data_IF_484558943625
#
_entry.id   IF_484558943625
#
_cell.length_a   1.000
_cell.length_b   1.000
_cell.length_c   1.000
_cell.angle_alpha   90.00
_cell.angle_beta   90.00
_cell.angle_gamma   90.00
#
_symmetry.space_group_name_H-M   'P 1'
#
loop_
_entity.id
_entity.type
_entity.pdbx_description
1 polymer ?
#
# COMPACT_ATOMS: atom_id res chain seq x y z
N UNK A 1 15.77 74.50 16.77
CA UNK A 1 16.97 73.81 15.84
C UNK A 1 15.88 72.09 16.41
N UNK A 2 15.72 72.22 17.93
CA UNK A 2 14.78 70.66 18.20
C UNK A 2 13.36 70.13 17.62
N UNK A 3 13.00 70.59 16.42
CA UNK A 3 12.28 70.50 16.51
C UNK A 3 11.73 69.46 15.14
N UNK A 4 12.85 69.43 14.44
CA UNK A 4 13.03 69.06 13.23
C UNK A 4 13.98 67.38 13.44
N UNK A 5 14.66 67.38 14.70
CA UNK A 5 15.11 66.42 15.41
C UNK A 5 13.98 65.17 15.81
N UNK A 6 13.18 65.49 16.88
CA UNK A 6 11.73 64.80 16.78
C UNK A 6 10.90 64.05 15.71
N UNK A 7 10.92 64.88 14.82
CA UNK A 7 9.81 64.52 13.34
C UNK A 7 11.38 63.67 12.35
N UNK A 8 12.34 63.47 12.46
CA UNK A 8 13.14 62.53 11.83
C UNK A 8 13.08 61.40 12.82
N UNK A 9 13.22 61.48 13.82
CA UNK A 9 13.34 60.32 15.00
C UNK A 9 11.98 59.58 14.93
N UNK A 10 10.59 60.16 14.06
CA UNK A 10 9.18 59.27 14.44
C UNK A 10 9.06 58.88 13.14
N UNK A 11 9.82 59.45 11.96
CA UNK A 11 9.78 58.86 10.73
C UNK A 11 10.81 57.49 10.61
N UNK A 12 11.82 58.01 11.16
CA UNK A 12 13.10 56.67 11.18
C UNK A 12 11.93 55.34 12.29
N UNK A 13 11.21 55.48 13.49
CA UNK A 13 10.36 54.72 14.08
C UNK A 13 9.75 53.67 13.03
N UNK A 14 9.12 54.99 12.21
CA UNK A 14 7.88 54.33 11.72
C UNK A 14 8.39 53.67 10.59
N UNK A 15 9.26 54.00 9.88
CA UNK A 15 10.03 53.00 8.65
C UNK A 15 10.90 51.85 9.10
N UNK A 16 11.76 51.98 10.21
CA UNK A 16 11.88 50.65 11.03
C UNK A 16 10.25 49.68 11.12
N UNK A 17 9.38 50.21 11.81
CA UNK A 17 8.31 49.39 11.96
C UNK A 17 7.91 48.59 11.03
N UNK A 18 7.80 49.60 9.54
CA UNK A 18 7.21 49.40 8.59
C UNK A 18 8.36 47.91 7.77
N UNK A 19 9.53 48.15 7.90
CA UNK A 19 10.25 47.62 7.43
C UNK A 19 10.06 45.96 8.40
N UNK A 20 10.23 45.75 9.77
CA UNK A 20 9.84 44.75 10.16
C UNK A 20 8.59 44.46 9.94
N UNK A 21 7.43 44.67 9.82
CA UNK A 21 6.14 43.99 9.63
C UNK A 21 6.31 43.48 7.80
N UNK A 22 6.87 44.27 7.48
CA UNK A 22 6.99 43.63 5.61
C UNK A 22 8.13 42.58 5.91
N UNK A 23 9.12 42.67 6.68
CA UNK A 23 10.18 41.46 7.01
C UNK A 23 9.88 40.02 7.39
N UNK A 24 8.45 40.48 8.57
CA UNK A 24 7.85 39.55 8.61
C UNK A 24 6.78 38.94 8.05
N UNK A 25 6.51 39.64 7.17
CA UNK A 25 5.49 38.61 6.23
C UNK A 25 6.05 37.91 5.03
N UNK A 26 7.33 38.31 5.10
CA UNK A 26 7.80 37.78 3.69
C UNK A 26 8.54 36.51 4.37
N UNK A 27 8.97 36.56 5.95
CA UNK A 27 9.45 36.02 6.48
C UNK A 27 8.52 34.23 6.65
N UNK A 28 6.78 34.80 6.94
CA UNK A 28 5.93 34.08 6.80
C UNK A 28 5.64 33.23 5.72
N UNK A 29 5.90 34.01 4.90
CA UNK A 29 5.30 33.83 3.46
C UNK A 29 6.25 32.41 2.44
N UNK A 30 7.39 32.86 3.10
CA UNK A 30 8.14 31.74 2.71
C UNK A 30 8.12 30.76 4.02
N UNK A 31 8.10 30.44 4.89
CA UNK A 31 7.53 29.67 5.57
C UNK A 31 6.37 28.72 4.95
N UNK A 32 5.34 29.35 4.93
CA UNK A 32 4.26 28.64 4.55
C UNK A 32 4.53 28.03 2.81
N UNK A 33 5.25 28.72 1.89
CA UNK A 33 5.60 28.06 0.56
C UNK A 33 6.05 26.57 0.95
N UNK A 34 7.31 26.77 1.77
CA UNK A 34 7.87 25.97 2.32
C UNK A 34 7.48 24.59 3.18
N UNK A 35 6.50 24.65 3.86
CA UNK A 35 5.74 23.61 4.56
C UNK A 35 4.40 23.07 3.04
N UNK A 36 4.03 23.85 2.53
CA UNK A 36 3.70 23.46 1.41
C UNK A 36 4.14 22.70 0.11
N UNK A 37 5.56 22.85 -0.08
CA UNK A 37 6.53 22.03 -0.97
C UNK A 37 6.63 20.73 0.09
N UNK A 38 6.94 20.50 1.25
CA UNK A 38 6.81 19.32 1.93
C UNK A 38 5.84 18.30 1.98
N UNK A 39 4.50 19.28 2.38
CA UNK A 39 3.32 18.89 2.32
C UNK A 39 3.62 17.55 0.78
N UNK A 40 3.24 18.70 -0.46
CA UNK A 40 2.93 17.89 -1.74
C UNK A 40 4.49 16.85 -1.88
N UNK A 41 5.46 17.39 -1.74
CA UNK A 41 6.63 15.83 -1.44
C UNK A 41 6.74 15.11 -0.85
N UNK A 42 5.64 14.97 0.83
CA UNK A 42 6.04 13.78 1.29
C UNK A 42 4.79 13.01 1.10
N UNK A 43 3.52 13.83 0.79
CA UNK A 43 2.60 12.61 0.46
C UNK A 43 3.00 12.08 -1.28
N UNK A 44 3.13 12.72 -2.15
CA UNK A 44 4.04 12.24 -3.39
C UNK A 44 4.49 10.66 -3.06
N UNK A 45 6.24 11.20 -2.23
CA UNK A 45 6.75 9.94 -2.09
C UNK A 45 6.03 8.90 -1.10
N UNK A 46 4.98 9.41 -0.38
CA UNK A 46 4.20 8.22 -0.15
C UNK A 46 3.30 7.71 -0.36
N UNK A 47 2.91 8.14 -1.81
CA UNK A 47 1.95 7.46 -3.04
C UNK A 47 2.74 6.54 -3.87
N UNK A 48 3.68 6.86 -3.83
CA UNK A 48 4.98 6.26 -4.90
C UNK A 48 5.33 5.44 -3.85
N UNK A 49 4.98 4.86 -2.88
CA UNK A 49 5.94 3.58 -1.87
C UNK A 49 6.89 3.77 -0.92
N UNK A 50 7.67 5.15 -1.52
CA UNK A 50 9.23 5.57 -0.82
C UNK A 50 8.51 6.27 0.48
N UNK A 51 8.34 5.44 1.40
CA UNK A 51 7.52 6.03 2.84
C UNK A 51 9.03 6.56 3.24
N UNK A 52 10.28 5.76 3.26
CA UNK A 52 11.07 6.01 4.32
C UNK A 52 11.47 7.68 3.75
N UNK A 53 11.36 8.00 2.25
CA UNK A 53 11.70 8.99 2.27
C UNK A 53 10.73 10.29 2.25
N UNK A 54 9.69 9.95 2.50
CA UNK A 54 8.35 11.04 2.84
C UNK A 54 8.63 11.36 3.99
N UNK A 55 9.42 10.51 4.96
CA UNK A 55 8.90 10.30 6.40
C UNK A 55 9.59 12.01 6.98
N UNK A 56 11.19 12.54 6.92
CA UNK A 56 11.88 13.73 7.19
C UNK A 56 10.87 14.78 6.67
N UNK A 57 9.98 14.97 5.07
CA UNK A 57 9.66 16.03 4.93
C UNK A 57 7.78 16.11 5.58
N UNK A 58 7.10 14.83 6.39
CA UNK A 58 6.46 14.96 6.75
C UNK A 58 6.35 15.50 8.81
N UNK A 59 7.42 15.09 9.27
CA UNK A 59 8.19 15.03 10.46
C UNK A 59 8.43 16.36 10.36
N UNK A 60 8.96 17.17 9.82
CA UNK A 60 8.99 18.60 9.60
C UNK A 60 8.04 19.97 9.32
N UNK A 61 6.99 19.37 8.86
CA UNK A 61 5.73 19.83 9.15
C UNK A 61 5.07 20.20 10.42
N UNK A 62 5.15 19.19 11.22
CA UNK A 62 4.17 18.72 12.32
C UNK A 62 5.50 19.86 13.50
N UNK A 63 6.67 19.73 13.11
CA UNK A 63 7.41 20.95 14.24
C UNK A 63 6.93 22.43 13.58
N UNK A 64 6.40 22.26 12.93
CA UNK A 64 5.72 23.94 12.38
C UNK A 64 4.95 24.71 13.28
N UNK A 65 3.78 23.61 14.23
CA UNK A 65 3.56 24.38 14.85
C UNK A 65 1.94 24.93 14.43
N UNK A 66 1.56 24.44 13.16
CA UNK A 66 0.44 24.38 12.39
C UNK A 66 0.08 22.35 11.96
N UNK A 67 -1.00 22.62 12.36
CA UNK A 67 -1.62 21.22 11.96
C UNK A 67 -2.18 20.88 10.94
N UNK A 68 -1.50 20.06 10.31
CA UNK A 68 -2.56 19.69 8.98
C UNK A 68 -2.98 18.50 8.55
N UNK A 69 -4.17 18.18 9.05
CA UNK A 69 -4.99 16.32 9.49
C UNK A 69 -4.37 15.42 8.53
N UNK A 70 -4.40 15.84 7.29
CA UNK A 70 -3.77 15.01 6.03
C UNK A 70 -2.47 14.25 6.50
N UNK A 71 -1.77 15.13 7.29
CA UNK A 71 -0.40 14.86 7.36
C UNK A 71 -0.06 13.72 7.92
N UNK A 72 -0.61 13.80 10.00
CA UNK A 72 -1.04 13.10 10.47
C UNK A 72 -1.49 12.00 10.12
N UNK A 73 -2.61 12.52 9.22
CA UNK A 73 -3.21 10.70 8.72
C UNK A 73 -1.85 9.58 8.17
N UNK A 74 -1.25 10.48 7.08
CA UNK A 74 -0.26 9.84 6.11
C UNK A 74 0.87 9.63 7.20
N UNK A 75 1.29 10.22 8.10
CA UNK A 75 2.40 9.70 9.25
C UNK A 75 1.66 8.10 10.14
N UNK A 76 0.13 8.65 10.36
CA UNK A 76 -0.15 7.26 10.89
C UNK A 76 -0.08 6.30 10.59
N UNK A 77 -0.36 6.38 8.87
CA UNK A 77 0.00 5.18 7.44
C UNK A 77 1.09 4.49 7.91
N UNK A 78 2.25 5.49 7.63
CA UNK A 78 3.71 5.21 7.72
C UNK A 78 4.15 4.44 9.05
N UNK A 79 3.52 5.03 10.37
CA UNK A 79 3.87 4.28 11.46
C UNK A 79 3.31 2.94 11.58
N UNK A 80 2.11 3.14 11.16
CA UNK A 80 1.57 1.58 10.96
C UNK A 80 1.96 0.60 9.91
N UNK A 81 2.11 0.68 9.42
CA UNK A 81 3.15 -0.30 8.17
C UNK A 81 4.51 -1.13 8.90
N UNK A 82 5.22 0.39 9.90
CA UNK A 82 6.39 -0.05 10.19
C UNK A 82 6.38 -0.54 11.79
N UNK A 83 5.09 -1.07 12.10
CA UNK A 83 4.23 -1.66 13.37
C UNK A 83 4.66 -0.63 14.51
N UNK A 84 5.03 0.49 14.35
CA UNK A 84 4.78 1.70 15.55
C UNK A 84 3.67 1.91 16.10
N UNK A 85 3.01 0.73 16.38
CA UNK A 85 1.22 0.62 16.76
C UNK A 85 0.87 2.35 17.53
N UNK A 86 1.66 2.55 18.34
CA UNK A 86 1.46 3.92 19.26
C UNK A 86 1.60 5.11 18.94
N UNK A 87 2.77 5.25 17.98
CA UNK A 87 2.71 6.46 17.12
C UNK A 87 1.80 6.59 15.85
N UNK A 88 1.23 5.07 15.42
CA UNK A 88 0.15 5.35 14.45
C UNK A 88 -0.96 5.79 14.64
N UNK A 89 -1.53 5.60 16.32
CA UNK A 89 -2.47 5.82 17.23
C UNK A 89 -2.54 7.26 17.50
N UNK A 90 -1.34 7.75 17.64
CA UNK A 90 -1.34 9.36 18.21
C UNK A 90 -1.46 10.07 16.99
N UNK A 91 -0.95 9.89 15.79
CA UNK A 91 -1.12 10.53 14.70
C UNK A 91 -2.43 10.61 14.35
N UNK A 92 -2.98 9.24 14.16
CA UNK A 92 -4.32 9.74 13.64
C UNK A 92 -5.55 10.01 14.66
N UNK A 93 -5.15 9.94 16.06
CA UNK A 93 -5.95 11.04 16.89
C UNK A 93 -5.97 12.30 16.85
N UNK A 94 -4.90 12.34 16.51
CA UNK A 94 -4.27 13.96 16.02
C UNK A 94 -5.16 14.25 14.86
N UNK A 95 -5.11 13.49 13.76
CA UNK A 95 -6.11 13.41 12.37
C UNK A 95 -7.15 14.05 12.51
N UNK A 96 -7.62 12.67 13.39
CA UNK A 96 -9.14 12.50 13.35
C UNK A 96 -9.40 13.86 14.27
N UNK A 97 -9.42 14.27 15.07
CA UNK A 97 -9.55 15.09 16.13
C UNK A 97 -9.55 16.62 15.86
N UNK A 98 -9.38 16.71 14.03
CA UNK A 98 -9.05 18.14 13.67
C UNK A 98 -10.17 17.91 12.37
N UNK A 99 -10.26 16.55 12.02
CA UNK A 99 -10.67 16.09 10.99
C UNK A 99 -11.39 14.91 11.35
N UNK A 100 -12.13 14.87 11.24
CA UNK A 100 -13.46 14.06 12.34
C UNK A 100 -14.17 12.81 10.98
N UNK A 101 -13.03 11.66 10.95
CA UNK A 101 -13.68 10.71 9.76
C UNK A 101 -13.63 9.43 10.29
N UNK A 102 -14.68 8.60 10.46
CA UNK A 102 -15.14 7.37 10.12
C UNK A 102 -14.16 6.00 10.13
N UNK A 103 -13.34 6.09 8.90
CA UNK A 103 -12.50 5.37 8.51
C UNK A 103 -11.32 5.72 9.08
N UNK A 104 -11.06 6.70 10.01
CA UNK A 104 -9.56 6.96 10.77
C UNK A 104 -10.03 6.22 12.37
N UNK A 105 -11.15 6.72 12.73
CA UNK A 105 -11.64 6.07 13.54
C UNK A 105 -11.23 4.85 13.58
N UNK A 106 -11.70 3.87 12.52
CA UNK A 106 -11.93 2.23 12.84
C UNK A 106 -10.33 1.68 12.54
N UNK A 107 -9.19 2.89 11.81
CA UNK A 107 -8.28 2.47 11.84
C UNK A 107 -7.43 2.73 13.44
N UNK A 108 -7.86 3.39 14.05
CA UNK A 108 -7.59 3.95 15.38
C UNK A 108 -7.78 2.03 16.34
N UNK A 109 -9.04 2.48 16.17
CA UNK A 109 -9.54 1.17 17.05
C UNK A 109 -9.27 -0.45 16.69
N UNK A 110 -8.69 -0.58 15.09
CA UNK A 110 -7.97 -1.89 14.94
C UNK A 110 -6.58 -2.00 15.27
N UNK A 111 -6.07 -0.56 15.42
CA UNK A 111 -4.62 -0.43 15.75
C UNK A 111 -4.36 -0.41 17.35
N UNK A 112 -5.26 -0.29 18.60
CA UNK A 112 -5.37 -0.01 19.54
C UNK A 112 -5.99 -1.87 19.79
N UNK A 113 -6.51 -2.62 19.19
CA UNK A 113 -6.45 -4.33 19.31
C UNK A 113 -5.51 -4.86 19.12
N UNK A 114 -4.43 -4.61 17.81
CA UNK A 114 -3.54 -5.08 17.69
C UNK A 114 -2.36 -4.53 18.86
N UNK A 115 -1.93 -3.36 18.93
CA UNK A 115 -1.47 -3.19 20.33
C UNK A 115 -1.19 -4.13 21.11
N UNK A 116 -2.14 -4.55 21.82
CA UNK A 116 -2.59 -5.24 22.96
C UNK A 116 -1.95 -6.90 22.62
N UNK A 117 -2.34 -7.25 21.80
CA UNK A 117 -1.79 -8.47 21.04
C UNK A 117 -0.08 -8.55 20.35
N UNK A 118 0.14 -7.43 20.24
CA UNK A 118 1.83 -7.23 19.58
C UNK A 118 2.32 -7.05 21.29
N UNK A 119 1.88 -6.55 22.21
CA UNK A 119 3.12 -6.13 23.32
C UNK A 119 3.30 -7.57 24.26
N UNK A 120 2.39 -8.91 23.74
CA UNK A 120 2.50 -10.21 23.78
C UNK A 120 3.60 -11.15 22.64
N UNK A 121 3.57 -10.47 21.62
CA UNK A 121 4.40 -11.21 20.50
C UNK A 121 5.75 -11.43 20.76
N UNK A 122 6.53 -12.02 20.93
CA UNK A 122 8.19 -12.14 20.37
C UNK A 122 8.57 -12.50 19.14
N UNK A 123 9.43 -11.32 18.97
CA UNK A 123 10.10 -10.95 17.50
C UNK A 123 11.15 -11.87 17.10
N UNK A 124 11.53 -12.51 15.96
CA UNK A 124 12.89 -13.30 15.20
C UNK A 124 12.82 -12.28 14.32
N UNK A 125 13.96 -12.27 13.88
CA UNK A 125 14.61 -11.13 12.55
C UNK A 125 15.57 -11.92 12.00
N UNK A 126 15.08 -12.62 10.56
CA UNK A 126 15.96 -13.21 9.85
C UNK A 126 15.72 -12.46 7.82
N UNK A 127 16.99 -12.34 7.73
CA UNK A 127 16.82 -11.65 6.29
C UNK A 127 16.10 -10.55 6.34
N UNK A 128 15.13 -10.04 5.43
CA UNK A 128 14.20 -8.74 5.13
C UNK A 128 12.98 -9.40 6.37
N UNK A 129 12.84 -9.72 7.12
CA UNK A 129 11.90 -10.14 7.84
C UNK A 129 12.06 -9.99 9.61
N UNK A 130 10.86 -9.22 9.59
CA UNK A 130 10.65 -8.91 10.98
C UNK A 130 9.46 -10.03 11.76
N UNK A 131 9.37 -11.25 12.09
CA UNK A 131 8.11 -12.03 12.21
C UNK A 131 8.07 -12.12 13.78
N UNK A 132 7.01 -11.53 13.94
CA UNK A 132 6.30 -11.81 15.56
C UNK A 132 5.18 -13.01 15.29
N UNK A 133 5.44 -13.32 16.80
CA UNK A 133 4.99 -14.73 16.77
C UNK A 133 4.64 -15.16 18.64
N UNK A 134 3.62 -15.92 18.92
CA UNK A 134 3.56 -16.28 20.26
C UNK A 134 4.75 -17.42 20.65
N UNK A 135 5.46 -17.33 21.81
CA UNK A 135 6.40 -18.35 22.18
C UNK A 135 6.31 -19.33 22.61
N UNK A 136 4.46 -19.91 22.44
CA UNK A 136 4.36 -21.35 22.49
C UNK A 136 4.31 -21.68 20.96
N UNK A 137 4.13 -20.99 19.83
CA UNK A 137 4.79 -21.37 18.78
C UNK A 137 5.80 -21.25 17.94
N UNK A 138 7.11 -21.59 18.64
CA UNK A 138 8.57 -21.41 18.58
C UNK A 138 8.40 -22.27 17.17
N UNK A 139 7.92 -23.63 17.19
CA UNK A 139 8.38 -24.37 15.66
C UNK A 139 7.41 -23.83 14.56
N UNK A 140 6.78 -23.32 14.46
CA UNK A 140 5.29 -22.92 13.76
C UNK A 140 6.47 -21.27 12.84
N UNK A 141 6.78 -20.77 13.66
CA UNK A 141 7.48 -19.47 13.25
C UNK A 141 8.56 -20.07 12.33
N UNK A 142 9.47 -21.26 12.73
CA UNK A 142 10.47 -21.49 12.30
C UNK A 142 10.22 -21.92 10.88
N UNK A 143 9.16 -22.33 10.72
CA UNK A 143 8.45 -22.89 9.21
C UNK A 143 7.98 -21.87 8.29
N UNK A 144 7.39 -20.63 9.01
CA UNK A 144 6.93 -19.67 8.49
C UNK A 144 8.11 -18.79 8.02
N UNK A 145 8.80 -18.72 8.76
CA UNK A 145 10.48 -17.74 8.56
C UNK A 145 11.01 -18.84 7.10
N UNK A 146 10.82 -19.37 7.74
CA UNK A 146 11.67 -20.37 6.67
C UNK A 146 11.01 -20.34 5.07
N UNK A 147 10.02 -20.47 5.34
CA UNK A 147 8.77 -20.44 3.65
C UNK A 147 8.78 -18.97 3.30
N UNK A 148 9.02 -17.79 4.23
CA UNK A 148 9.20 -16.50 3.32
C UNK A 148 10.47 -16.21 3.09
N UNK A 149 11.47 -16.76 3.92
CA UNK A 149 12.52 -16.29 2.68
C UNK A 149 13.02 -17.03 1.79
N UNK A 150 12.36 -18.47 1.22
CA UNK A 150 11.87 -19.14 -0.07
C UNK A 150 11.45 -18.44 -1.01
N UNK A 151 10.44 -17.94 -1.00
CA UNK A 151 8.99 -17.47 -1.44
C UNK A 151 10.20 -15.78 -1.52
N UNK A 152 10.65 -15.25 -0.92
CA UNK A 152 11.01 -14.12 -0.80
C UNK A 152 12.24 -14.12 -2.12
N UNK A 153 13.15 -14.91 -1.87
CA UNK A 153 14.27 -15.14 -3.08
C UNK A 153 13.76 -15.55 -4.32
N UNK A 154 13.22 -16.12 -4.14
CA UNK A 154 12.59 -16.73 -5.47
C UNK A 154 11.60 -15.20 -6.12
N UNK A 155 10.70 -14.67 -5.58
CA UNK A 155 10.03 -13.37 -6.04
C UNK A 155 11.22 -12.45 -6.56
N UNK A 156 12.15 -11.53 -5.05
CA UNK A 156 12.98 -11.37 -5.59
C UNK A 156 13.88 -11.04 -6.88
N UNK A 157 14.09 -12.31 -7.19
CA UNK A 157 14.50 -12.50 -8.55
C UNK A 157 14.12 -12.76 -9.56
N UNK A 158 12.65 -12.73 -9.83
CA UNK A 158 11.15 -12.99 -10.67
C UNK A 158 11.12 -11.21 -11.20
N UNK A 159 11.20 -10.28 -10.06
CA UNK A 159 10.93 -8.90 -10.16
C UNK A 159 12.13 -8.35 -10.32
N UNK A 160 13.24 -8.94 -10.33
CA UNK A 160 14.53 -7.61 -9.99
C UNK A 160 14.70 -7.14 -9.15
N UNK A 161 13.82 -7.49 -7.89
CA UNK A 161 14.09 -6.73 -6.57
C UNK A 161 15.27 -6.69 -5.48
N UNK A 162 16.42 -6.21 -5.58
CA UNK A 162 17.73 -6.15 -4.72
C UNK A 162 17.73 -4.68 -3.72
N UNK A 163 16.70 -4.47 -3.48
CA UNK A 163 16.55 -3.20 -2.10
C UNK A 163 16.56 -3.83 -0.49
N UNK A 164 17.22 -4.15 -0.17
CA UNK A 164 17.28 -3.75 1.17
C UNK A 164 16.14 -3.17 2.26
N UNK A 165 14.69 -3.99 1.74
CA UNK A 165 13.54 -3.44 2.58
C UNK A 165 12.95 -4.30 3.67
N UNK A 166 12.67 -4.00 4.41
CA UNK A 166 12.18 -4.69 5.92
C UNK A 166 11.10 -5.34 5.79
N UNK A 167 10.48 -6.38 6.03
CA UNK A 167 8.85 -6.78 6.12
C UNK A 167 8.36 -7.50 7.44
N UNK A 168 7.46 -6.36 7.71
CA UNK A 168 6.90 -6.95 9.17
C UNK A 168 5.78 -7.93 8.85
N UNK A 169 5.82 -9.45 9.47
CA UNK A 169 4.91 -10.01 9.32
C UNK A 169 4.77 -10.69 10.69
N UNK A 170 3.23 -11.08 10.90
CA UNK A 170 2.82 -11.32 12.37
C UNK A 170 1.99 -12.40 12.40
N UNK A 171 2.39 -13.61 12.94
CA UNK A 171 1.56 -14.85 12.78
C UNK A 171 0.67 -15.04 14.35
N UNK A 172 -0.80 -14.62 14.20
CA UNK A 172 -1.70 -14.61 15.18
C UNK A 172 -1.91 -15.79 14.90
N UNK A 173 -2.96 -15.75 16.35
CA UNK A 173 -3.93 -16.29 16.76
C UNK A 173 -5.01 -16.75 15.70
N UNK A 174 -5.45 -17.54 15.40
CA UNK A 174 -6.88 -18.01 14.32
C UNK A 174 -8.00 -17.06 14.82
N UNK A 175 -8.07 -16.30 16.36
CA UNK A 175 -9.27 -15.39 17.26
C UNK A 175 -8.69 -14.59 16.88
N UNK A 176 -7.50 -13.77 17.03
CA UNK A 176 -6.55 -12.55 17.06
C UNK A 176 -6.83 -12.06 15.87
N UNK A 177 -6.70 -12.66 14.72
CA UNK A 177 -6.29 -12.71 13.17
C UNK A 177 -7.88 -12.37 13.19
N UNK A 178 -9.17 -12.98 13.51
CA UNK A 178 -10.63 -12.85 12.84
C UNK A 178 -11.05 -11.33 13.97
N UNK A 179 -10.57 -11.35 14.95
CA UNK A 179 -11.23 -10.40 15.69
C UNK A 179 -10.59 -8.93 15.62
N UNK A 180 -9.05 -8.84 14.86
CA UNK A 180 -8.20 -7.49 14.88
C UNK A 180 -8.77 -7.45 13.28
N UNK A 181 -8.89 -8.29 12.52
CA UNK A 181 -9.43 -7.91 10.92
C UNK A 181 -10.58 -7.36 10.86
N UNK A 182 -11.55 -8.36 11.08
CA UNK A 182 -12.91 -8.24 11.25
C UNK A 182 -12.98 -9.05 10.19
N UNK A 183 -12.66 -10.40 9.82
CA UNK A 183 -12.68 -11.28 8.69
C UNK A 183 -13.41 -12.39 8.77
N UNK A 184 -13.80 -13.05 8.58
CA UNK A 184 -13.75 -14.61 8.91
C UNK A 184 -13.20 -15.99 8.75
N UNK A 185 -12.90 -16.17 10.18
CA UNK A 185 -12.18 -17.48 10.72
C UNK A 185 -11.44 -18.49 9.12
N UNK A 186 -12.07 -18.11 8.00
CA UNK A 186 -11.54 -18.99 7.23
C UNK A 186 -10.63 -18.31 6.02
N UNK A 187 -10.58 -16.79 6.83
CA UNK A 187 -9.81 -16.24 5.27
C UNK A 187 -8.23 -16.49 5.72
N UNK A 188 -7.96 -16.43 4.48
CA UNK A 188 -6.37 -16.46 4.40
C UNK A 188 -5.37 -15.24 4.92
N UNK A 189 -4.24 -15.77 4.69
CA UNK A 189 -3.46 -14.23 4.57
C UNK A 189 -3.79 -13.37 4.21
N UNK A 190 -3.25 -11.78 4.65
CA UNK A 190 -3.48 -10.58 4.09
C UNK A 190 -2.42 -9.80 4.66
N UNK A 191 -2.11 -9.02 3.24
CA UNK A 191 -1.17 -7.89 2.90
C UNK A 191 -1.80 -6.50 3.43
N UNK A 192 -1.84 -5.90 4.43
CA UNK A 192 -2.55 -3.94 4.56
C UNK A 192 -1.10 -3.27 5.41
N UNK A 193 -0.11 -3.67 4.13
CA UNK A 193 1.18 -2.69 5.18
C UNK A 193 2.18 -4.06 5.90
N UNK A 194 1.65 -4.76 6.69
CA UNK A 194 2.24 -5.67 7.21
C UNK A 194 2.35 -6.97 6.23
N UNK A 195 2.64 -8.49 7.00
CA UNK A 195 1.58 -9.72 6.15
C UNK A 195 1.39 -10.20 7.29
N UNK A 196 0.38 -10.60 7.19
CA UNK A 196 -0.32 -11.27 8.71
C UNK A 196 -1.23 -12.64 8.23
N UNK A 197 -0.59 -13.48 9.02
CA UNK A 197 -0.70 -15.07 8.85
C UNK A 197 -1.69 -15.49 10.08
N UNK A 198 -2.96 -16.33 10.08
CA UNK A 198 -3.39 -16.96 11.23
C UNK A 198 -2.84 -18.40 11.14
N UNK A 199 -2.19 -18.48 12.34
CA UNK A 199 -1.77 -20.19 13.11
C UNK A 199 -2.32 -21.38 12.01
N UNK A 200 -3.58 -21.05 11.68
CA UNK A 200 -4.24 -22.30 10.99
C UNK A 200 -3.16 -22.90 9.78
N UNK A 201 -2.69 -22.07 9.13
CA UNK A 201 -2.02 -21.81 7.97
C UNK A 201 -0.61 -22.42 8.52
N UNK A 202 0.28 -21.83 9.37
CA UNK A 202 1.68 -22.86 9.73
C UNK A 202 1.85 -24.11 9.96
N UNK A 203 0.37 -24.65 10.60
CA UNK A 203 0.21 -26.14 10.52
C UNK A 203 -0.56 -26.95 9.29
N UNK A 204 -0.27 -26.41 8.35
CA UNK A 204 -0.75 -26.93 7.05
C UNK A 204 0.40 -27.68 6.34
N UNK A 205 -0.07 -28.23 5.22
CA UNK A 205 1.16 -28.10 3.99
C UNK A 205 2.14 -27.08 4.03
N UNK A 206 3.11 -27.69 3.68
CA UNK A 206 4.21 -26.73 3.74
C UNK A 206 4.12 -26.16 2.11
N UNK A 207 3.61 -26.50 0.94
CA UNK A 207 3.21 -26.11 -0.34
C UNK A 207 2.30 -24.92 -0.51
N UNK A 208 1.23 -25.18 0.85
CA UNK A 208 -0.04 -24.68 0.58
C UNK A 208 0.07 -23.16 1.35
N UNK A 209 1.43 -23.18 2.79
CA UNK A 209 2.13 -22.24 3.46
C UNK A 209 2.56 -21.47 2.52
N UNK A 210 3.44 -21.71 1.52
CA UNK A 210 4.25 -21.62 0.87
C UNK A 210 3.27 -20.50 -0.67
N UNK A 211 2.46 -21.30 -1.43
CA UNK A 211 1.79 -20.93 -1.99
C UNK A 211 1.05 -19.44 -1.20
N UNK A 212 0.72 -19.12 -0.07
CA UNK A 212 -0.07 -17.97 0.41
C UNK A 212 1.23 -17.22 0.48
N UNK A 213 2.24 -17.36 1.14
CA UNK A 213 3.44 -16.16 1.45
C UNK A 213 3.70 -15.91 0.22
N UNK A 214 4.21 -16.50 -0.89
CA UNK A 214 4.26 -15.89 -2.36
C UNK A 214 3.12 -14.69 -2.64
N UNK A 215 1.84 -15.44 -2.68
CA UNK A 215 0.47 -14.29 -2.96
C UNK A 215 1.00 -13.25 -2.25
N UNK A 216 0.93 -12.86 -0.63
CA UNK A 216 1.04 -11.86 0.28
C UNK A 216 2.30 -10.70 -0.01
N UNK A 217 3.45 -11.83 -0.05
CA UNK A 217 4.81 -10.96 -0.07
C UNK A 217 4.60 -10.32 -2.31
N UNK A 218 3.93 -11.03 -2.96
CA UNK A 218 3.44 -10.47 -4.14
C UNK A 218 2.87 -8.99 -3.75
N UNK A 219 1.83 -9.22 -3.14
CA UNK A 219 1.38 -7.43 -3.06
C UNK A 219 2.42 -6.67 -2.32
N UNK A 220 3.22 -7.03 -1.40
CA UNK A 220 4.05 -6.40 -0.38
C UNK A 220 5.17 -5.92 -1.93
N UNK A 221 5.90 -6.41 -2.05
CA UNK A 221 6.23 -6.21 -3.70
C UNK A 221 6.43 -5.24 -4.29
N UNK A 222 4.75 -5.43 -5.25
CA UNK A 222 4.02 -4.59 -5.99
C UNK A 222 3.88 -3.32 -4.98
N UNK A 223 3.55 -3.06 -3.74
CA UNK A 223 3.28 -1.80 -2.98
C UNK A 223 5.08 -1.36 -2.96
N UNK A 224 5.75 -1.59 -2.71
CA UNK A 224 7.25 -1.10 -2.78
C UNK A 224 7.62 -0.31 -4.02
N UNK A 225 7.43 -1.02 -4.95
CA UNK A 225 7.65 -0.82 -6.68
C UNK A 225 7.16 0.44 -6.92
N UNK A 226 5.60 0.19 -6.69
CA UNK A 226 4.74 0.70 -7.55
C UNK A 226 3.89 1.84 -6.59
N UNK A 227 3.57 1.48 -5.27
CA UNK A 227 3.09 2.35 -4.07
C UNK A 227 1.68 2.29 -4.24
N UNK A 228 0.88 2.97 -3.47
CA UNK A 228 -0.52 2.83 -2.90
C UNK A 228 -1.60 3.21 -4.64
N UNK A 229 -1.15 3.50 -5.55
CA UNK A 229 -2.11 3.47 -6.62
C UNK A 229 -2.51 2.43 -7.59
N UNK A 230 -2.09 1.10 -7.48
CA UNK A 230 -1.79 0.32 -7.98
C UNK A 230 -3.11 -0.22 -7.96
N UNK A 231 -4.09 -0.54 -8.72
CA UNK A 231 -5.43 -1.13 -9.21
C UNK A 231 -5.31 -2.55 -8.62
N UNK A 232 -6.21 -2.64 -8.15
CA UNK A 232 -6.72 -4.12 -6.84
C UNK A 232 -6.64 -5.35 -8.28
N UNK A 233 -7.15 -5.12 -9.37
CA UNK A 233 -7.09 -6.28 -10.43
C UNK A 233 -5.79 -6.49 -10.84
N UNK A 234 -4.70 -5.28 -10.87
CA UNK A 234 -3.37 -5.67 -10.67
C UNK A 234 -2.55 -6.78 -9.88
N UNK A 235 -3.03 -6.04 -8.44
CA UNK A 235 -2.62 -6.86 -7.59
C UNK A 235 -2.63 -8.13 -7.67
N UNK A 236 -4.15 -8.35 -7.99
CA UNK A 236 -4.72 -9.44 -7.50
C UNK A 236 -4.09 -10.59 -8.85
N UNK A 237 -4.15 -10.11 -9.93
CA UNK A 237 -3.58 -11.16 -10.88
C UNK A 237 -2.21 -11.12 -11.10
N UNK A 238 -1.35 -10.30 -10.42
CA UNK A 238 0.12 -10.91 -10.25
C UNK A 238 0.43 -11.94 -9.59
N UNK A 239 -0.38 -11.53 -8.02
CA UNK A 239 -0.40 -12.51 -6.84
C UNK A 239 -0.86 -14.02 -7.05
N UNK A 240 -1.98 -14.09 -7.97
CA UNK A 240 -2.18 -15.33 -7.65
C UNK A 240 -1.80 -15.90 -9.05
N UNK A 241 -0.71 -15.52 -10.18
CA UNK A 241 -0.06 -16.04 -11.07
C UNK A 241 1.34 -15.84 -10.30
N UNK A 242 1.42 -15.81 -9.24
CA UNK A 242 2.81 -15.92 -8.25
C UNK A 242 2.54 -17.08 -7.37
N UNK A 243 1.20 -17.09 -6.72
CA UNK A 243 0.68 -18.12 -5.64
C UNK A 243 1.27 -19.75 -5.97
N UNK A 244 1.32 -19.83 -7.43
CA UNK A 244 1.34 -21.38 -8.00
C UNK A 244 0.35 -22.47 -7.97
N UNK A 245 -0.69 -21.61 -7.93
CA UNK A 245 -1.95 -22.60 -7.77
C UNK A 245 -2.67 -22.81 -9.09
N UNK A 246 -3.21 -24.25 -9.09
CA UNK A 246 -3.45 -24.64 -10.63
C UNK A 246 -4.82 -23.69 -10.88
N UNK A 247 -4.28 -23.04 -11.93
CA UNK A 247 -5.64 -22.39 -13.29
C UNK A 247 -6.57 -22.91 -13.44
N UNK A 248 -7.17 -23.87 -13.45
CA UNK A 248 -8.41 -24.74 -13.67
C UNK A 248 -9.73 -24.53 -13.25
N UNK A 249 -9.14 -24.15 -12.46
CA UNK A 249 -10.64 -23.72 -11.78
C UNK A 249 -10.92 -22.55 -12.44
N UNK A 250 -9.80 -21.45 -12.63
CA UNK A 250 -10.55 -20.05 -13.20
C UNK A 250 -10.57 -19.88 -14.92
N UNK A 251 -9.86 -21.24 -15.53
CA UNK A 251 -10.62 -21.84 -16.72
C UNK A 251 -11.42 -21.94 -16.97
N UNK A 252 -12.18 -22.43 -15.82
CA UNK A 252 -13.67 -22.94 -15.81
C UNK A 252 -14.38 -21.47 -15.57
N UNK A 253 -14.08 -20.56 -14.89
CA UNK A 253 -14.51 -19.40 -14.63
C UNK A 253 -15.28 -18.96 -15.51
N UNK A 254 -14.29 -18.56 -16.10
CA UNK A 254 -13.52 -17.36 -17.30
C UNK A 254 -14.56 -18.00 -18.52
N UNK A 255 -14.48 -19.45 -19.23
CA UNK A 255 -14.95 -20.12 -20.08
C UNK A 255 -16.54 -19.92 -19.66
N UNK A 256 -17.38 -19.38 -18.42
CA UNK A 256 -18.22 -19.93 -18.04
C UNK A 256 -18.69 -18.20 -18.10
N UNK A 257 -18.21 -17.69 -17.59
CA UNK A 257 -18.36 -16.00 -17.83
C UNK A 257 -18.64 -15.27 -19.60
N UNK A 258 -17.48 -15.79 -20.04
CA UNK A 258 -17.69 -15.67 -21.81
C UNK A 258 -18.65 -16.16 -22.10
N UNK A 259 -18.95 -17.28 -21.69
CA UNK A 259 -20.65 -18.09 -22.65
C UNK A 259 -22.14 -17.19 -21.93
N UNK A 260 -21.85 -16.85 -20.60
CA UNK A 260 -22.90 -16.34 -20.19
C UNK A 260 -22.85 -14.69 -20.50
N UNK A 261 -21.65 -14.24 -21.01
CA UNK A 261 -21.89 -12.78 -21.12
C UNK A 261 -21.77 -11.92 -20.12
N UNK A 262 -21.25 -12.36 -18.76
CA UNK A 262 -20.93 -11.41 -17.62
C UNK A 262 -19.46 -11.15 -17.17
N UNK A 263 -18.52 -11.22 -18.44
CA UNK A 263 -17.58 -10.56 -18.15
C UNK A 263 -17.45 -9.36 -17.62
N UNK A 264 -16.50 -9.08 -16.63
CA UNK A 264 -16.47 -7.49 -16.28
C UNK A 264 -15.35 -6.40 -17.18
N UNK A 265 -15.64 -5.33 -17.46
CA UNK A 265 -14.77 -4.79 -18.13
C UNK A 265 -13.46 -4.12 -17.26
N UNK A 266 -12.68 -4.46 -17.69
CA UNK A 266 -11.27 -3.82 -16.98
C UNK A 266 -10.80 -3.09 -16.16
N UNK A 267 -12.06 -1.58 -16.68
CA UNK A 267 -12.39 -0.58 -16.04
C UNK A 267 -13.05 -0.38 -15.23
N UNK A 268 -13.99 -1.38 -14.84
CA UNK A 268 -14.58 -1.34 -13.49
C UNK A 268 -14.02 -1.69 -12.41
N UNK A 269 -12.98 -3.05 -13.07
CA UNK A 269 -12.24 -3.68 -11.58
C UNK A 269 -11.30 -2.44 -11.68
N UNK A 270 -10.82 -1.72 -11.63
CA UNK A 270 -9.79 -0.24 -11.24
C UNK A 270 -10.58 0.41 -9.70
N UNK A 271 -11.86 -0.06 -9.51
CA UNK A 271 -11.80 0.13 -8.09
C UNK A 271 -12.16 -0.75 -7.40
N UNK A 272 -11.79 -1.71 -7.50
CA UNK A 272 -11.66 -2.96 -6.48
C UNK A 272 -12.60 -3.57 -6.04
N UNK A 273 -12.67 -5.34 -5.76
CA UNK A 273 -13.78 -5.96 -5.72
C UNK A 273 -14.57 -5.23 -4.64
N UNK A 274 -14.28 -4.18 -3.91
CA UNK A 274 -15.30 -3.84 -2.73
C UNK A 274 -16.75 -3.87 -3.07
N UNK A 275 -16.74 -3.09 -4.68
CA UNK A 275 -18.19 -2.92 -5.39
C UNK A 275 -19.08 -4.40 -5.29
N UNK A 276 -18.25 -5.09 -5.27
CA UNK A 276 -18.85 -6.37 -5.95
C UNK A 276 -18.95 -7.20 -4.69
N UNK A 277 -18.97 -6.99 -3.27
CA UNK A 277 -18.75 -7.69 -2.00
C UNK A 277 -20.27 -8.17 -1.33
N UNK A 278 -21.16 -8.20 -2.26
CA UNK A 278 -22.42 -8.61 -1.77
C UNK A 278 -23.27 -9.46 -3.09
N UNK A 279 -22.05 -9.18 -4.17
CA UNK A 279 -22.05 -10.02 -5.56
C UNK A 279 -21.26 -11.53 -5.49
N UNK A 280 -21.23 -12.45 -4.14
CA UNK A 280 -20.10 -13.79 -4.87
C UNK A 280 -19.57 -13.98 -6.03
N UNK A 281 -20.61 -13.74 -7.09
CA UNK A 281 -20.40 -14.68 -8.40
C UNK A 281 -19.69 -13.12 -8.96
N UNK A 282 -19.66 -12.11 -8.99
CA UNK A 282 -19.14 -11.26 -9.60
C UNK A 282 -17.89 -10.97 -8.71
N UNK A 283 -17.31 -11.56 -7.51
CA UNK A 283 -16.33 -11.27 -6.92
C UNK A 283 -15.46 -12.37 -7.69
N UNK A 284 -16.11 -13.62 -7.89
CA UNK A 284 -15.16 -14.99 -8.36
C UNK A 284 -14.94 -14.48 -9.35
N UNK A 285 -15.64 -14.26 -11.00
CA UNK A 285 -15.30 -13.44 -11.46
C UNK A 285 -14.06 -12.47 -11.58
N UNK A 286 -14.13 -11.28 -11.45
CA UNK A 286 -13.33 -10.19 -10.74
C UNK A 286 -11.91 -10.64 -10.48
N UNK A 287 -11.44 -11.51 -9.87
CA UNK A 287 -10.40 -12.45 -9.32
C UNK A 287 -10.01 -13.45 -10.79
N UNK A 288 -10.55 -13.73 -11.38
CA UNK A 288 -10.43 -14.72 -12.25
C UNK A 288 -10.09 -13.93 -13.64
N UNK A 289 -10.66 -12.71 -14.16
CA UNK A 289 -10.46 -12.18 -15.01
C UNK A 289 -9.04 -10.78 -14.63
N UNK A 290 -8.67 -11.04 -13.63
CA UNK A 290 -7.22 -10.10 -12.96
C UNK A 290 -6.13 -11.21 -13.26
N UNK A 291 -6.65 -12.75 -12.94
CA UNK A 291 -5.50 -13.71 -12.97
C UNK A 291 -5.19 -13.83 -14.65
N UNK A 292 -6.88 -13.97 -15.59
CA UNK A 292 -6.50 -14.27 -16.84
C UNK A 292 -5.99 -13.21 -17.70
N UNK A 293 -6.14 -11.99 -17.33
CA UNK A 293 -5.57 -10.78 -18.03
C UNK A 293 -4.67 -10.25 -17.72
N UNK A 294 -3.33 -10.92 -16.70
CA UNK A 294 -2.54 -10.37 -16.42
C UNK A 294 -0.90 -11.59 -17.37
N UNK A 295 -2.20 -13.17 -17.23
CA UNK A 295 -1.60 -14.18 -17.80
C UNK A 295 -1.06 -13.89 -18.97
N UNK A 296 -2.59 -13.36 -20.40
CA UNK A 296 -2.87 -12.49 -21.45
C UNK A 296 -1.79 -11.83 -21.94
N UNK A 297 -1.13 -11.03 -20.64
CA UNK A 297 0.16 -10.17 -21.17
C UNK A 297 1.11 -10.81 -20.85
N UNK A 298 1.19 -11.64 -19.95
CA UNK A 298 2.78 -12.10 -19.90
C UNK A 298 3.07 -13.32 -20.87
N UNK A 299 2.30 -13.91 -21.15
CA UNK A 299 1.78 -14.92 -22.73
C UNK A 299 2.44 -14.25 -24.31
N UNK A 300 2.52 -13.00 -23.83
CA UNK A 300 2.19 -12.16 -25.53
C UNK A 300 3.39 -11.09 -25.13
N UNK A 301 3.83 -11.06 -24.25
CA UNK A 301 4.36 -9.71 -23.88
C UNK A 301 5.80 -10.18 -22.74
N UNK A 302 5.47 -11.32 -21.72
CA UNK A 302 6.51 -11.64 -21.16
C UNK A 302 6.43 -10.70 -19.99
N UNK A 303 6.78 -11.90 -18.70
CA UNK A 303 6.93 -11.14 -17.47
C UNK A 303 8.13 -9.88 -17.18
N UNK A 304 8.60 -9.58 -17.80
CA UNK A 304 9.72 -8.50 -17.89
C UNK A 304 8.76 -7.01 -17.85
N UNK A 305 7.33 -7.44 -19.17
CA UNK A 305 6.75 -5.99 -19.39
C UNK A 305 6.03 -5.79 -18.02
N UNK A 306 5.40 -6.52 -16.69
CA UNK A 306 4.88 -6.18 -16.22
C UNK A 306 5.65 -6.04 -15.20
N UNK A 307 6.97 -6.17 -15.06
CA UNK A 307 8.38 -5.08 -14.34
C UNK A 307 8.18 -4.04 -14.38
N UNK A 308 8.32 -4.07 -16.01
CA UNK A 308 8.49 -2.60 -16.75
C UNK A 308 7.66 -1.64 -16.20
N UNK A 309 6.00 -1.64 -16.67
CA UNK A 309 4.73 -1.84 -15.54
C UNK A 309 4.98 -0.85 -14.72
N UNK A 310 5.41 -1.89 -13.24
CA UNK A 310 5.23 -1.85 -11.85
C UNK A 310 6.42 -0.77 -11.91
N UNK A 311 7.86 -0.73 -12.43
CA UNK A 311 8.31 0.31 -12.29
C UNK A 311 8.41 1.75 -12.79
N UNK A 312 7.04 1.36 -14.04
CA UNK A 312 7.09 3.21 -14.29
C UNK A 312 5.62 3.07 -13.83
N UNK A 313 4.81 2.71 -13.14
CA UNK A 313 3.57 3.07 -12.55
C UNK A 313 3.44 4.66 -11.69
N UNK A 314 4.08 5.35 -11.45
CA UNK A 314 3.90 6.54 -10.92
C UNK A 314 4.49 7.77 -11.95
N UNK A 315 4.98 6.93 -13.56
CA UNK A 315 5.15 8.38 -14.00
C UNK A 315 4.37 8.76 -15.18
N UNK A 316 3.11 8.43 -14.92
CA UNK A 316 2.04 8.22 -15.78
C UNK A 316 0.84 8.81 -15.52
N UNK A 317 0.11 9.66 -16.08
CA UNK A 317 -1.37 9.98 -15.63
C UNK A 317 -2.44 9.33 -15.46
N UNK A 318 -2.20 7.84 -16.30
CA UNK A 318 -3.24 6.90 -16.77
C UNK A 318 -2.81 5.47 -16.81
N UNK A 319 -3.77 4.77 -16.64
CA UNK A 319 -3.35 3.31 -17.22
C UNK A 319 -2.99 3.68 -18.47
N UNK A 320 -3.72 4.18 -19.22
CA UNK A 320 -3.75 3.85 -20.80
C UNK A 320 -2.27 4.42 -21.10
N UNK A 321 -2.26 5.47 -20.60
CA UNK A 321 -0.55 6.20 -21.20
C UNK A 321 0.49 5.28 -20.34
N UNK A 322 0.29 4.63 -19.55
CA UNK A 322 1.06 3.44 -19.43
C UNK A 322 0.89 2.11 -19.56
N UNK A 323 -0.22 1.98 -19.79
CA UNK A 323 -0.21 0.60 -20.99
C UNK A 323 0.26 0.91 -22.49
N UNK A 324 0.02 1.84 -22.80
CA UNK A 324 0.45 2.18 -24.71
C UNK A 324 2.39 2.46 -24.50
N UNK A 325 2.47 3.01 -23.24
CA UNK A 325 4.39 2.97 -23.14
C UNK A 325 4.94 2.26 -23.10
N UNK A 326 4.53 0.78 -22.28
CA UNK A 326 4.96 -0.18 -22.16
C UNK A 326 4.49 -1.34 -23.48
N UNK A 327 3.29 -1.38 -24.18
CA UNK A 327 3.24 -2.25 -24.57
C UNK A 327 2.62 -2.20 -25.97
N UNK A 328 2.89 -0.78 -26.40
CA UNK A 328 2.60 0.01 -27.66
C UNK A 328 1.16 0.25 -27.86
N UNK A 329 0.14 -0.54 -26.78
CA UNK A 329 -1.26 -0.80 -27.67
C UNK A 329 -1.65 -0.29 -26.25
N UNK A 330 -3.19 0.34 -26.36
CA UNK A 330 -3.66 1.29 -25.26
C UNK A 330 -4.27 -0.31 -24.85
N UNK A 331 -4.80 -0.26 -23.39
CA UNK A 331 -5.77 -1.29 -22.61
C UNK A 331 -6.40 -1.86 -23.23
N UNK A 332 -7.28 -0.67 -23.86
CA UNK A 332 -9.04 -1.00 -24.43
C UNK A 332 -8.43 -2.28 -25.66
N UNK A 333 -7.45 -2.16 -26.31
CA UNK A 333 -7.50 -3.06 -27.31
C UNK A 333 -6.69 -4.05 -27.19
N UNK A 334 -5.72 -4.27 -25.93
CA UNK A 334 -5.62 -5.34 -24.99
C UNK A 334 -6.92 -6.24 -24.34
N UNK A 335 -7.65 -5.42 -23.50
CA UNK A 335 -8.89 -6.09 -23.54
C UNK A 335 -9.40 -6.72 -24.07
N UNK A 336 -9.48 -6.19 -25.36
CA UNK A 336 -10.27 -6.87 -26.75
C UNK A 336 -9.58 -7.75 -26.82
N UNK A 337 -8.44 -8.29 -27.76
CA UNK A 337 -7.63 -9.33 -27.43
C UNK A 337 -7.75 -10.44 -26.89
N UNK A 338 -7.35 -10.50 -25.47
CA UNK A 338 -7.81 -11.23 -24.43
C UNK A 338 -9.11 -12.04 -24.38
N UNK A 339 -10.16 -10.82 -24.68
CA UNK A 339 -11.85 -11.61 -25.13
C UNK A 339 -11.40 -12.89 -26.10
N UNK A 340 -10.87 -11.79 -27.40
CA UNK A 340 -11.12 -12.83 -28.48
C UNK A 340 -10.38 -13.69 -28.11
N UNK A 341 -9.04 -14.11 -27.60
CA UNK A 341 -8.51 -15.42 -27.44
C UNK A 341 -9.56 -16.71 -25.88
N UNK A 342 -10.11 -15.32 -25.41
CA UNK A 342 -10.69 -16.58 -24.60
C UNK A 342 -12.20 -16.90 -25.37
N UNK A 343 -12.53 -16.53 -26.38
CA UNK A 343 -13.79 -17.22 -27.13
C UNK A 343 -12.96 -17.93 -28.44
N UNK A 344 -11.83 -18.41 -28.22
CA UNK A 344 -11.33 -19.59 -29.66
C UNK A 344 -10.76 -20.95 -28.91
N UNK A 345 -10.94 -20.77 -27.25
CA UNK A 345 -10.46 -21.70 -26.42
C UNK A 345 -11.47 -22.26 -25.64
#
# INVERSE_FOLDING_TARGET
>A
MLIKNRTIQILLCIFVILLSTHFCSASEYNRLREIRTNLNTGISLYNEGRKKEALPYLEEITGSGIVYPDVYYVLGEIYYEDNELQKAIENWEISHSQSPRDAILSKITKAKKELKVDEKLSDKISCNFVLKYDQDDAYSSELVLHSLVNAYNTLAYDFGWYENSEFTVILYSNKDFSDILNVPSWAAAIYDGKIRIPFQYASMNIDELESIIRHELTHALIHRMAGNNVPAWIHEGIAQYKDGVDDTAVNEVLKQAVATNSLIPISYLKKGFVSFKEDKVKVKIAYAESLGFIQYLIDNYGFYTIIDMLNNFNNYRSLDELFTSVYRIDINQLESGWIEQLRLE
#
